data_IF_764054716574
#
_entry.id   IF_764054716574
#
_cell.length_a   1.000
_cell.length_b   1.000
_cell.length_c   1.000
_cell.angle_alpha   90.00
_cell.angle_beta   90.00
_cell.angle_gamma   90.00
#
_symmetry.space_group_name_H-M   'P 1'
#
loop_
_entity.id
_entity.type
_entity.pdbx_description
1 polymer ?
#
# COMPACT_ATOMS: atom_id res chain seq x y z
N UNK A 1 18.19 7.51 -5.17
CA UNK A 1 16.51 8.04 -5.01
C UNK A 1 15.75 6.12 -5.00
N UNK A 2 14.83 5.58 -3.96
CA UNK A 2 14.58 4.58 -3.89
C UNK A 2 13.23 5.01 -5.62
N UNK A 3 13.32 3.45 -5.98
CA UNK A 3 12.90 3.09 -7.83
C UNK A 3 12.26 2.64 -7.57
N UNK A 4 12.57 1.40 -6.37
CA UNK A 4 11.78 -0.23 -6.64
C UNK A 4 11.64 -0.77 -5.59
N UNK A 5 10.55 -1.19 -5.08
CA UNK A 5 10.34 -1.57 -3.42
C UNK A 5 9.83 -3.26 -3.91
N UNK A 6 10.23 -4.25 -3.12
CA UNK A 6 9.27 -5.65 -3.37
C UNK A 6 9.65 -6.14 -1.98
N UNK A 7 8.15 -6.75 -1.76
CA UNK A 7 8.18 -7.70 -0.68
C UNK A 7 8.80 -8.97 -0.77
N UNK A 8 9.67 -9.23 0.10
CA UNK A 8 10.84 -10.20 0.55
C UNK A 8 10.62 -11.40 1.98
N UNK A 9 10.68 -12.35 1.69
CA UNK A 9 11.15 -13.01 3.23
C UNK A 9 12.31 -12.68 3.70
N UNK A 10 12.54 -12.78 5.13
CA UNK A 10 13.57 -12.77 5.87
C UNK A 10 14.83 -12.65 5.27
N UNK A 11 15.81 -11.88 4.93
CA UNK A 11 17.15 -12.34 4.15
C UNK A 11 18.43 -13.00 5.57
N UNK A 12 19.34 -13.53 4.55
CA UNK A 12 20.10 -14.08 5.44
C UNK A 12 20.76 -12.64 6.01
N UNK A 13 21.35 -13.01 7.42
CA UNK A 13 22.53 -11.83 7.97
C UNK A 13 23.30 -11.73 7.14
N UNK A 14 23.56 -10.26 7.07
CA UNK A 14 24.87 -9.50 6.32
C UNK A 14 24.50 -9.50 5.00
N UNK A 15 23.14 -10.16 4.34
CA UNK A 15 22.85 -10.26 2.70
C UNK A 15 23.07 -8.93 2.38
N UNK A 16 22.14 -7.85 3.23
CA UNK A 16 21.91 -6.40 2.68
C UNK A 16 22.41 -5.26 3.99
N UNK A 17 22.87 -4.21 3.31
CA UNK A 17 22.34 -2.96 4.06
C UNK A 17 21.24 -3.23 4.85
N UNK A 18 20.87 -3.16 6.59
CA UNK A 18 19.33 -3.01 6.81
C UNK A 18 19.13 -1.81 7.85
N UNK A 19 17.97 -1.82 7.74
CA UNK A 19 17.64 -0.32 8.16
C UNK A 19 16.19 -0.98 9.08
N UNK A 20 16.16 -0.89 10.55
CA UNK A 20 14.52 -1.08 11.16
C UNK A 20 13.76 -0.19 11.32
N UNK A 21 12.80 -0.16 10.98
CA UNK A 21 11.36 0.94 11.72
C UNK A 21 10.81 -0.13 12.58
N UNK A 22 10.95 0.65 13.97
CA UNK A 22 10.05 0.10 14.65
C UNK A 22 9.43 1.58 15.61
N UNK A 23 7.98 1.66 15.87
CA UNK A 23 7.89 2.65 16.32
C UNK A 23 7.24 1.87 18.14
N UNK A 24 8.03 2.56 19.04
CA UNK A 24 7.54 1.70 20.26
C UNK A 24 6.17 2.15 20.34
N UNK A 25 5.18 1.14 20.95
CA UNK A 25 4.56 0.75 20.99
C UNK A 25 3.94 -0.38 22.02
N UNK A 26 3.31 -0.65 23.35
CA UNK A 26 2.61 -2.11 23.61
C UNK A 26 1.76 -2.69 22.63
N UNK A 27 0.94 -2.50 21.87
CA UNK A 27 0.21 -2.83 20.79
C UNK A 27 0.69 -3.33 19.75
N UNK A 28 2.27 -3.32 19.60
CA UNK A 28 2.82 -4.11 18.76
C UNK A 28 2.89 -5.60 18.38
N UNK A 29 2.68 -6.12 17.57
CA UNK A 29 2.42 -7.60 17.06
C UNK A 29 3.82 -8.14 16.99
N UNK A 30 4.16 -9.56 17.52
CA UNK A 30 5.48 -9.87 17.31
C UNK A 30 5.93 -9.97 15.76
N UNK A 31 5.29 -9.72 15.05
CA UNK A 31 4.82 -9.90 13.17
C UNK A 31 6.12 -9.06 12.65
N UNK A 32 7.21 -9.23 11.53
CA UNK A 32 8.21 -8.21 11.05
C UNK A 32 7.96 -8.65 9.64
N UNK A 33 8.25 -7.52 8.66
CA UNK A 33 8.12 -7.55 7.02
C UNK A 33 9.46 -7.16 6.63
N UNK A 34 9.12 -7.81 5.61
CA UNK A 34 10.71 -7.14 4.73
C UNK A 34 10.79 -6.81 3.73
N UNK A 35 11.02 -5.42 3.37
CA UNK A 35 11.31 -4.87 1.87
C UNK A 35 12.45 -4.33 1.18
N UNK A 36 12.66 -5.41 0.32
CA UNK A 36 13.87 -5.06 -0.48
C UNK A 36 13.60 -3.78 -0.72
N UNK A 37 14.38 -2.98 -1.40
CA UNK A 37 14.64 -1.68 -1.87
C UNK A 37 15.72 -1.73 -2.83
N UNK A 38 15.57 -0.86 -3.97
CA UNK A 38 16.81 -0.70 -4.69
C UNK A 38 16.30 0.41 -5.20
N UNK A 39 17.71 1.30 -5.24
CA UNK A 39 17.82 2.76 -5.68
C UNK A 39 18.32 3.32 -7.03
N UNK A 40 18.29 3.90 -7.79
CA UNK A 40 18.27 4.59 -8.92
C UNK A 40 19.85 4.11 -9.12
N UNK A 41 20.38 4.32 -8.47
CA UNK A 41 21.90 3.84 -8.53
C UNK A 41 22.30 2.24 -8.37
N UNK A 42 21.24 1.50 -8.43
CA UNK A 42 20.84 -0.29 -8.58
C UNK A 42 21.68 -0.23 -7.07
N UNK A 43 21.97 0.24 -6.15
CA UNK A 43 22.15 -0.24 -4.72
C UNK A 43 20.79 -0.79 -4.04
N UNK A 44 21.28 -1.70 -3.56
CA UNK A 44 19.98 -2.98 -2.77
C UNK A 44 20.33 -2.39 -1.19
N UNK A 45 19.37 -2.48 -0.46
CA UNK A 45 19.20 -2.33 0.87
C UNK A 45 17.37 -2.83 1.09
N UNK A 46 17.13 -3.42 2.54
CA UNK A 46 16.14 -3.81 3.46
C UNK A 46 15.94 -2.93 4.61
N UNK A 47 14.87 -2.70 4.13
CA UNK A 47 14.00 -2.20 5.24
C UNK A 47 13.05 -3.28 6.44
N UNK A 48 13.27 -3.59 7.29
CA UNK A 48 12.64 -4.21 7.84
C UNK A 48 11.28 -3.73 8.76
N UNK A 49 10.29 -4.24 9.16
CA UNK A 49 9.21 -2.97 9.56
C UNK A 49 8.20 -4.05 10.44
N UNK A 50 7.84 -3.40 11.41
CA UNK A 50 6.90 -4.24 12.20
C UNK A 50 5.25 -4.45 11.73
N UNK A 51 5.33 -5.25 12.10
CA UNK A 51 3.54 -6.01 11.22
C UNK A 51 3.96 -7.14 10.34
N UNK A 52 2.78 -7.77 9.90
CA UNK A 52 2.65 -8.97 9.13
C UNK A 52 2.34 -8.01 7.64
N UNK A 53 3.40 -9.07 6.77
CA UNK A 53 3.29 -8.01 5.84
C UNK A 53 1.79 -7.66 4.60
N UNK A 54 1.56 -6.86 4.27
CA UNK A 54 0.27 -6.32 3.34
C UNK A 54 0.51 -6.05 2.12
N UNK A 55 1.66 -4.78 1.98
CA UNK A 55 1.75 -4.37 0.25
C UNK A 55 2.88 -3.43 0.60
N UNK A 56 3.23 -2.63 -0.80
CA UNK A 56 4.72 -1.83 -0.82
C UNK A 56 4.08 -1.11 -1.82
N UNK A 57 3.92 0.39 -1.68
CA UNK A 57 3.68 1.25 -3.41
C UNK A 57 4.98 2.48 -3.25
N UNK A 58 5.25 2.58 -4.20
CA UNK A 58 6.06 4.16 -4.83
C UNK A 58 5.21 5.37 -5.66
N UNK A 59 5.20 6.09 -5.13
CA UNK A 59 4.53 7.32 -6.05
C UNK A 59 6.18 8.71 -6.60
N UNK A 60 6.65 8.42 -7.65
CA UNK A 60 7.63 9.33 -8.01
C UNK A 60 6.91 10.24 -8.19
N UNK A 61 5.81 10.83 -7.60
CA UNK A 61 5.02 12.32 -7.70
C UNK A 61 5.27 13.43 -6.63
N UNK A 62 5.10 12.29 -5.92
CA UNK A 62 5.51 12.75 -4.23
C UNK A 62 6.63 12.46 -3.58
N UNK A 63 7.56 11.73 -4.27
CA UNK A 63 8.94 10.78 -3.52
C UNK A 63 8.91 10.38 -2.41
N UNK A 64 7.56 9.31 -2.17
CA UNK A 64 7.36 8.73 -1.11
C UNK A 64 7.06 7.69 -1.56
N UNK A 65 7.63 6.60 -0.47
CA UNK A 65 7.23 5.21 -0.50
C UNK A 65 6.20 4.82 0.51
N UNK A 66 4.89 4.00 0.42
CA UNK A 66 4.28 3.61 1.53
C UNK A 66 5.05 1.72 1.55
N UNK A 67 4.47 1.80 3.05
CA UNK A 67 4.72 0.34 3.30
C UNK A 67 3.63 -0.01 4.45
N UNK A 68 2.68 -0.68 3.59
CA UNK A 68 1.33 -1.00 4.35
C UNK A 68 2.01 -2.40 5.24
N UNK A 69 1.54 -2.53 6.48
CA UNK A 69 1.67 -3.50 7.44
C UNK A 69 0.47 -3.61 8.16
N UNK A 70 0.24 -5.06 8.96
CA UNK A 70 -0.72 -4.92 9.99
C UNK A 70 -0.93 -4.47 11.08
N UNK A 71 0.39 -3.76 10.94
CA UNK A 71 0.62 -2.72 12.13
C UNK A 71 0.47 -1.23 12.16
N UNK A 72 0.98 -1.24 11.07
CA UNK A 72 1.18 0.57 10.86
C UNK A 72 1.45 0.85 9.32
N UNK A 73 0.62 1.73 8.38
CA UNK A 73 1.10 2.23 7.22
C UNK A 73 2.26 3.23 7.40
N UNK A 74 3.49 3.08 6.94
CA UNK A 74 4.47 3.81 7.46
C UNK A 74 5.01 4.78 5.60
N UNK A 75 5.39 5.75 5.93
CA UNK A 75 5.46 6.99 5.00
C UNK A 75 7.13 7.24 4.62
N UNK A 76 7.82 6.61 3.70
CA UNK A 76 9.25 7.47 3.96
C UNK A 76 9.44 8.27 2.88
N UNK A 77 10.41 9.21 3.07
CA UNK A 77 10.87 9.50 2.35
C UNK A 77 12.41 8.94 1.23
N UNK A 78 11.75 9.02 -0.11
CA UNK A 78 12.44 8.35 -1.43
C UNK A 78 13.95 8.83 -1.52
N UNK A 79 13.91 9.86 -0.91
CA UNK A 79 15.47 10.15 -0.92
C UNK A 79 17.01 10.06 0.53
N UNK A 80 15.90 10.18 1.10
CA UNK A 80 16.66 10.29 2.84
C UNK A 80 16.44 8.62 3.22
N UNK A 81 15.58 7.97 2.80
CA UNK A 81 15.19 6.61 3.61
C UNK A 81 14.68 6.76 5.04
N UNK A 82 14.67 8.12 5.42
CA UNK A 82 13.99 8.39 6.49
C UNK A 82 12.26 8.39 6.81
N UNK A 83 12.14 7.59 7.97
CA UNK A 83 10.55 7.76 8.08
C UNK A 83 9.96 9.33 8.28
N UNK A 84 8.91 9.81 7.51
CA UNK A 84 8.29 10.84 7.72
C UNK A 84 7.04 11.00 8.22
N UNK A 85 6.58 10.02 8.46
CA UNK A 85 4.78 9.81 8.95
C UNK A 85 5.02 8.53 9.17
N UNK A 86 3.62 7.81 9.84
CA UNK A 86 2.73 6.81 10.36
C UNK A 86 1.31 6.64 10.58
N UNK A 87 0.93 5.82 9.94
CA UNK A 87 -0.66 5.43 10.55
C UNK A 87 -0.60 4.34 11.63
N UNK A 88 -0.70 3.97 12.39
CA UNK A 88 -1.40 2.93 13.14
C UNK A 88 -1.96 2.19 13.32
N UNK A 89 -2.33 1.08 13.39
CA UNK A 89 -3.00 0.07 13.13
C UNK A 89 -4.39 -0.19 12.07
N UNK A 90 -3.88 0.51 10.75
CA UNK A 90 -4.31 0.51 9.87
C UNK A 90 -5.34 -0.87 9.19
N UNK A 91 -6.51 -0.39 8.66
CA UNK A 91 -7.90 -1.69 8.55
C UNK A 91 -7.39 -1.83 7.36
N UNK A 92 -6.36 -1.31 5.67
CA UNK A 92 -5.92 -1.57 4.70
C UNK A 92 -5.75 -2.94 4.72
N UNK A 93 -6.20 -3.38 3.69
CA UNK A 93 -5.70 -4.74 3.10
C UNK A 93 -4.58 -4.82 2.14
N UNK A 94 -5.12 -3.68 0.64
CA UNK A 94 -4.32 -3.88 -0.56
C UNK A 94 -3.42 -1.93 -0.42
N UNK A 95 -3.02 -1.58 -0.88
CA UNK A 95 -2.32 -0.43 -1.75
C UNK A 95 -1.60 -0.21 -3.29
N UNK A 96 -1.97 0.72 -3.77
CA UNK A 96 -1.46 0.62 -4.56
C UNK A 96 -0.94 1.76 -5.21
N UNK A 97 -0.23 2.16 -6.30
CA UNK A 97 -0.66 3.56 -7.07
C UNK A 97 -0.88 3.44 -8.54
N UNK A 98 -1.77 4.76 -7.92
CA UNK A 98 -2.54 5.19 -9.92
C UNK A 98 -1.13 5.83 -11.01
N UNK A 99 -1.76 5.44 -12.26
CA UNK A 99 -0.33 5.76 -13.24
C UNK A 99 0.07 7.32 -12.74
N UNK A 100 -0.99 8.02 -12.52
CA UNK A 100 -0.52 9.88 -12.00
C UNK A 100 0.57 9.96 -10.79
N UNK A 101 0.60 8.85 -10.14
CA UNK A 101 0.90 8.63 -8.70
C UNK A 101 0.50 8.95 -7.31
N UNK A 102 -1.24 8.86 -7.69
CA UNK A 102 -1.80 8.81 -6.41
C UNK A 102 -1.75 7.60 -5.71
N UNK A 103 -1.48 7.20 -4.64
CA UNK A 103 -2.31 5.87 -3.61
C UNK A 103 -3.63 6.05 -3.70
N UNK A 104 -3.83 4.45 -4.12
CA UNK A 104 -4.92 3.93 -3.42
C UNK A 104 -4.90 2.56 -2.26
N UNK A 105 -5.60 3.06 -1.09
CA UNK A 105 -5.71 1.78 -0.45
C UNK A 105 -7.17 1.54 -0.20
N UNK A 106 -7.63 0.15 0.04
CA UNK A 106 -8.52 -0.64 0.29
C UNK A 106 -8.43 -1.32 1.87
N UNK A 107 -9.84 -1.39 2.60
CA UNK A 107 -9.63 -2.28 3.65
C UNK A 107 -10.79 -3.16 3.15
N UNK A 108 -11.28 -4.06 3.61
CA UNK A 108 -12.47 -4.59 3.23
C UNK A 108 -13.90 -4.26 2.52
N UNK A 109 -14.57 -2.70 2.80
CA UNK A 109 -15.60 -2.50 2.75
C UNK A 109 -15.05 -1.07 1.97
N UNK A 110 -14.15 -0.11 1.84
CA UNK A 110 -14.12 1.13 1.40
C UNK A 110 -12.62 1.23 0.90
N UNK A 111 -12.77 2.02 -0.68
CA UNK A 111 -11.66 2.67 -0.80
C UNK A 111 -11.38 4.18 -0.78
N UNK A 112 -10.19 4.02 -0.53
CA UNK A 112 -9.85 5.89 -0.06
C UNK A 112 -8.42 6.03 -1.03
N UNK A 113 -8.52 7.54 -1.50
CA UNK A 113 -6.89 7.95 -2.13
C UNK A 113 -6.49 8.67 -1.35
N UNK A 114 -4.98 8.56 -1.05
CA UNK A 114 -4.02 9.41 -0.47
C UNK A 114 -3.15 10.23 -1.37
N UNK A 115 -2.82 11.28 -1.31
CA UNK A 115 -1.76 12.50 -1.88
C UNK A 115 -0.59 11.72 -1.43
N UNK A 116 -0.10 13.25 -1.08
CA UNK A 116 1.24 13.31 -0.18
C UNK A 116 1.19 13.35 1.29
N UNK A 117 -0.05 13.04 2.22
CA UNK A 117 -0.11 13.35 3.46
C UNK A 117 -0.96 12.31 3.84
N UNK A 118 -0.50 11.46 4.79
CA UNK A 118 -2.01 10.34 5.08
C UNK A 118 -3.29 10.85 5.85
N UNK A 119 -3.24 11.86 6.33
CA UNK A 119 -4.47 12.49 7.41
C UNK A 119 -5.67 12.86 6.18
N UNK A 120 -5.54 13.30 4.73
CA UNK A 120 -5.85 13.95 4.12
C UNK A 120 -6.27 13.19 2.92
N UNK A 121 -7.29 12.00 3.50
CA UNK A 121 -7.83 10.81 2.27
C UNK A 121 -9.30 11.21 1.69
N UNK A 122 -9.42 10.51 0.40
CA UNK A 122 -10.61 11.17 -0.19
C UNK A 122 -11.32 9.83 -0.16
N UNK A 123 -11.80 9.37 0.49
CA UNK A 123 -13.34 8.10 -0.19
C UNK A 123 -13.60 8.15 -1.72
N UNK A 124 -13.53 7.05 -1.96
CA UNK A 124 -13.84 6.71 -2.78
C UNK A 124 -15.27 5.97 -3.30
N UNK A 125 -16.32 6.78 -3.47
CA UNK A 125 -17.40 6.39 -3.69
C UNK A 125 -18.18 4.78 -4.96
N UNK A 126 -18.62 4.00 -4.36
CA UNK A 126 -19.06 2.76 -5.32
C UNK A 126 -20.11 2.35 -5.62
N UNK A 127 -20.67 2.11 -6.91
CA UNK A 127 -22.18 2.28 -7.26
C UNK A 127 -22.68 1.16 -6.55
N UNK A 128 -21.89 -0.15 -5.34
CA UNK A 128 -22.58 -0.61 -5.20
C UNK A 128 -21.71 -0.86 -3.31
N UNK A 129 -22.18 -1.34 -2.23
CA UNK A 129 -21.52 -2.00 -0.98
C UNK A 129 -21.22 -2.97 -1.22
N UNK A 130 -19.41 -2.63 -1.49
CA UNK A 130 -18.63 -3.91 -1.09
C UNK A 130 -18.05 -4.86 0.09
N UNK A 131 -17.47 -5.63 -0.27
CA UNK A 131 -16.65 -6.35 0.88
C UNK A 131 -15.78 -7.33 -0.16
N UNK A 132 -14.96 -7.66 0.97
CA UNK A 132 -13.53 -8.59 0.59
C UNK A 132 -13.02 -7.78 -1.06
N UNK A 133 -12.90 -6.45 -0.66
CA UNK A 133 -12.28 -5.76 -1.92
C UNK A 133 -10.23 -6.37 -2.40
N UNK A 134 -10.32 -6.73 -3.34
CA UNK A 134 -9.15 -7.22 -4.34
C UNK A 134 -8.44 -6.22 -5.12
N UNK A 135 -7.03 -6.27 -4.90
CA UNK A 135 -6.67 -5.35 -6.26
C UNK A 135 -6.11 -6.34 -7.28
N UNK A 136 -6.13 -6.32 -8.32
CA UNK A 136 -5.69 -7.28 -9.32
C UNK A 136 -4.88 -6.51 -10.24
N UNK A 137 -4.50 -5.27 -10.19
CA UNK A 137 -3.76 -4.74 -11.04
C UNK A 137 -4.20 -3.53 -12.33
N UNK A 138 -3.34 -2.34 -12.77
CA UNK A 138 -3.51 -1.55 -13.62
C UNK A 138 -3.38 -2.16 -15.00
N UNK A 139 -4.57 -1.77 -15.80
CA UNK A 139 -4.72 -1.98 -17.59
C UNK A 139 -5.42 -0.79 -17.66
N UNK A 140 -4.69 -0.29 -19.16
CA UNK A 140 -5.69 1.11 -19.50
C UNK A 140 -5.90 2.44 -18.41
N UNK A 141 -4.89 2.65 -17.70
CA UNK A 141 -5.36 3.96 -16.64
C UNK A 141 -6.81 3.33 -15.53
N UNK A 142 -7.17 1.71 -15.66
CA UNK A 142 -8.04 1.78 -14.35
C UNK A 142 -7.46 0.25 -13.83
N UNK A 143 -7.97 0.16 -12.83
CA UNK A 143 -7.32 -0.67 -11.44
C UNK A 143 -8.58 -1.63 -11.69
N UNK A 144 -7.98 -3.10 -11.77
CA UNK A 144 -9.07 -4.13 -11.82
C UNK A 144 -9.29 -4.20 -10.33
N UNK A 145 -10.47 -4.49 -9.79
CA UNK A 145 -10.84 -4.37 -8.49
C UNK A 145 -12.09 -5.97 -8.70
N UNK A 146 -11.73 -7.01 -7.92
CA UNK A 146 -12.95 -8.15 -7.32
C UNK A 146 -13.35 -7.61 -6.11
N UNK A 147 -14.73 -7.73 -5.77
CA UNK A 147 -15.24 -7.64 -4.57
C UNK A 147 -16.32 -8.49 -4.53
N UNK A 148 -16.93 -8.59 -3.27
CA UNK A 148 -18.45 -9.55 -2.77
C UNK A 148 -19.14 -8.00 -2.99
N UNK A 149 -20.76 -8.49 -3.36
CA UNK A 149 -21.65 -7.51 -3.22
C UNK A 149 -22.26 -7.93 -1.83
N UNK A 150 -22.18 -6.41 -0.60
CA UNK A 150 -22.42 -7.05 0.32
C UNK A 150 -24.33 -7.38 1.03
N UNK A 151 -24.36 -8.91 1.49
CA UNK A 151 -25.47 -9.40 2.05
C UNK A 151 -26.14 -9.85 0.63
N UNK A 152 -25.85 -10.18 -0.78
CA UNK A 152 -26.06 -10.76 -1.41
C UNK A 152 -25.84 -12.16 -2.48
N UNK A 153 -24.92 -13.00 -1.17
CA UNK A 153 -24.47 -13.87 -0.94
C UNK A 153 -23.74 -14.59 -2.05
N UNK A 154 -22.62 -14.19 -1.46
CA UNK A 154 -21.29 -14.48 -2.54
C UNK A 154 -21.32 -14.43 -4.34
N UNK A 155 -22.09 -13.26 -4.40
CA UNK A 155 -21.80 -12.60 -6.12
C UNK A 155 -20.51 -11.65 -6.10
N UNK A 156 -19.79 -12.63 -6.66
CA UNK A 156 -18.19 -11.79 -7.13
C UNK A 156 -18.43 -11.14 -7.85
N UNK A 157 -18.03 -9.39 -7.86
CA UNK A 157 -18.02 -8.46 -8.56
C UNK A 157 -17.01 -8.20 -9.35
N UNK A 158 -17.19 -7.54 -11.14
CA UNK A 158 -15.87 -6.97 -11.13
C UNK A 158 -16.29 -5.73 -11.58
N UNK A 159 -15.19 -4.73 -10.72
CA UNK A 159 -15.34 -3.77 -10.50
C UNK A 159 -13.66 -2.59 -11.16
N UNK A 160 -13.77 -1.59 -12.19
CA UNK A 160 -12.85 -0.46 -12.58
C UNK A 160 -12.72 0.38 -11.71
N UNK A 161 -12.02 0.92 -11.17
CA UNK A 161 -11.41 2.30 -10.59
C UNK A 161 -10.65 3.48 -11.43
N UNK A 162 -11.28 4.15 -12.36
CA UNK A 162 -10.39 5.03 -13.19
C UNK A 162 -9.25 5.85 -12.53
N UNK A 163 -7.72 5.79 -12.71
CA UNK A 163 -6.82 6.51 -12.37
C UNK A 163 -6.96 8.13 -12.46
N UNK A 164 -7.87 8.60 -13.10
CA UNK A 164 -7.91 10.44 -13.24
C UNK A 164 -9.05 10.71 -12.15
N UNK A 165 -9.89 10.01 -12.59
CA UNK A 165 -11.09 10.49 -12.45
C UNK A 165 -11.97 9.91 -11.01
N UNK A 166 -11.34 8.86 -10.74
CA UNK A 166 -11.57 8.10 -9.49
C UNK A 166 -13.01 7.56 -9.33
N UNK A 167 -13.72 7.14 -10.44
CA UNK A 167 -15.16 6.96 -10.96
C UNK A 167 -15.06 5.28 -10.71
N UNK A 168 -15.90 4.81 -10.19
CA UNK A 168 -15.74 2.94 -9.95
C UNK A 168 -17.12 2.38 -10.90
N UNK A 169 -16.86 2.31 -12.04
CA UNK A 169 -17.13 1.12 -12.85
C UNK A 169 -17.51 -0.53 -12.86
N UNK A 170 -18.86 -0.72 -13.06
CA UNK A 170 -18.61 -2.31 -13.37
C UNK A 170 -17.95 -2.70 -14.94
N UNK A 171 -17.24 -3.56 -14.58
CA UNK A 171 -16.59 -4.85 -16.16
C UNK A 171 -17.80 -4.90 -17.33
#
# INVERSE_FOLDING_TARGET
>A
MITKAELINQPYSGQYKEKIYDISSPWNSQNWSWIKFTNDDLTEWCGNFRGFPRDVAISNKYNIVLVLTSDYLFKLDCFSEELVEYESHPQYRSLTVTPLGDFVLADYYDIEIIKSNLEDKIPVHSPIKMDNIQFYGWSNNKLSIICDEFLTGNHHVELELDGETFEITFK
#
